data_IF_595186185034
#
_entry.id   IF_595186185034
#
_cell.length_a   1.000
_cell.length_b   1.000
_cell.length_c   1.000
_cell.angle_alpha   90.00
_cell.angle_beta   90.00
_cell.angle_gamma   90.00
#
_symmetry.space_group_name_H-M   'P 1'
#
loop_
_entity.id
_entity.type
_entity.pdbx_description
1 polymer ?
#
# COMPACT_ATOMS: atom_id res chain seq x y z
N UNK A 1 1.94 24.49 -15.41
CA UNK A 1 0.94 23.85 -15.83
C UNK A 1 -0.16 23.44 -14.73
N UNK A 2 -1.28 23.71 -15.53
CA UNK A 2 -2.85 24.22 -14.79
C UNK A 2 -3.31 22.87 -14.49
N UNK A 3 -3.57 22.64 -13.49
CA UNK A 3 -4.40 21.02 -12.88
C UNK A 3 -5.99 21.39 -13.08
N UNK A 4 -6.70 20.40 -12.77
CA UNK A 4 -8.19 20.12 -12.54
C UNK A 4 -8.45 20.86 -11.31
N UNK A 5 -9.72 21.57 -10.78
CA UNK A 5 -10.01 21.79 -9.63
C UNK A 5 -10.56 20.42 -8.91
N UNK A 6 -10.78 19.50 -9.66
CA UNK A 6 -11.35 18.27 -8.87
C UNK A 6 -10.31 16.90 -9.81
N UNK A 7 -9.84 16.08 -8.91
CA UNK A 7 -9.08 14.94 -9.67
C UNK A 7 -9.55 13.72 -8.77
N UNK A 8 -10.14 12.97 -9.20
CA UNK A 8 -10.24 11.37 -8.82
C UNK A 8 -9.54 9.98 -9.75
N UNK A 9 -8.53 9.20 -9.09
CA UNK A 9 -7.82 8.02 -9.39
C UNK A 9 -8.54 7.84 -10.44
N UNK A 10 -9.91 6.84 -9.38
CA UNK A 10 -10.84 6.23 -9.91
C UNK A 10 -10.94 6.01 -11.10
N UNK A 11 -11.20 7.46 -11.54
CA UNK A 11 -12.47 8.01 -12.58
C UNK A 11 -11.11 8.60 -14.09
N UNK A 12 -10.05 8.85 -13.32
CA UNK A 12 -8.47 8.79 -14.54
C UNK A 12 -8.58 7.54 -14.69
N UNK A 13 -8.14 6.55 -13.97
CA UNK A 13 -7.24 4.79 -14.46
C UNK A 13 -8.22 4.12 -14.13
N UNK A 14 -9.80 3.83 -14.72
CA UNK A 14 -10.46 2.69 -14.80
C UNK A 14 -10.36 1.56 -15.06
N UNK A 15 -9.36 1.39 -15.40
CA UNK A 15 -8.70 -0.18 -16.23
C UNK A 15 -7.72 -0.17 -15.00
N UNK A 16 -7.39 0.43 -13.90
CA UNK A 16 -7.00 -0.23 -12.68
C UNK A 16 -7.37 -0.26 -11.01
N UNK A 17 -8.44 -1.67 -11.45
CA UNK A 17 -9.14 -2.07 -10.06
C UNK A 17 -8.19 -1.76 -8.69
N UNK A 18 -7.05 -1.58 -8.30
CA UNK A 18 -6.81 -1.95 -7.29
C UNK A 18 -6.70 -0.39 -6.69
N UNK A 19 -7.31 0.40 -7.57
CA UNK A 19 -7.25 2.21 -7.00
C UNK A 19 -8.57 2.17 -6.04
N UNK A 20 -9.59 1.41 -6.31
CA UNK A 20 -10.71 1.21 -5.69
C UNK A 20 -10.49 0.23 -4.56
N UNK A 21 -9.31 -0.70 -4.57
CA UNK A 21 -9.35 -1.76 -3.58
C UNK A 21 -9.55 -1.06 -2.03
N UNK A 22 -10.10 -1.39 -1.03
CA UNK A 22 -9.76 -1.13 0.61
C UNK A 22 -10.16 -2.16 1.15
N UNK A 23 -8.52 -2.17 1.42
CA UNK A 23 -7.51 -3.88 2.43
C UNK A 23 -8.06 -3.01 4.21
N UNK A 24 -8.35 -4.62 4.38
CA UNK A 24 -8.20 -4.53 6.17
C UNK A 24 -6.82 -4.74 7.00
N UNK A 25 -6.26 -3.62 7.87
CA UNK A 25 -5.03 -4.33 8.25
C UNK A 25 -5.13 -5.32 9.61
N UNK A 26 -6.33 -5.63 9.89
CA UNK A 26 -7.07 -6.43 11.13
C UNK A 26 -5.85 -5.60 12.51
N UNK A 27 -5.72 -6.30 13.13
CA UNK A 27 -5.51 -6.24 14.81
C UNK A 27 -3.39 -5.99 14.74
N UNK A 28 -3.51 -5.08 13.84
CA UNK A 28 -1.79 -4.95 13.45
C UNK A 28 -1.48 -3.53 12.95
N UNK A 29 -0.61 -2.80 13.96
CA UNK A 29 -0.07 -1.72 13.68
C UNK A 29 0.62 -1.55 11.82
N UNK A 30 0.15 -2.18 11.17
CA UNK A 30 0.45 -2.52 9.75
C UNK A 30 0.13 -0.98 8.78
N UNK A 31 -0.27 -0.31 9.13
CA UNK A 31 -0.71 1.15 7.78
C UNK A 31 0.03 1.52 7.02
N UNK A 32 1.54 1.52 8.01
CA UNK A 32 2.81 2.29 6.66
C UNK A 32 3.02 1.11 5.91
N UNK A 33 2.72 -0.36 5.93
CA UNK A 33 3.05 -1.50 4.70
C UNK A 33 1.62 -1.71 3.78
N UNK A 34 0.72 -1.15 4.11
CA UNK A 34 -0.42 -1.17 3.77
C UNK A 34 -0.67 0.28 2.64
N UNK A 35 -0.27 1.45 3.21
CA UNK A 35 -0.36 2.63 2.44
C UNK A 35 1.11 2.72 1.40
N UNK A 36 2.11 1.46 1.74
CA UNK A 36 3.21 1.52 0.48
C UNK A 36 2.64 0.80 -0.45
N UNK A 37 2.09 -0.69 -0.12
CA UNK A 37 1.74 -1.69 -0.95
C UNK A 37 0.46 -1.45 -1.90
N UNK A 38 -0.67 -0.51 -1.53
CA UNK A 38 -1.71 0.26 -1.92
C UNK A 38 -1.39 0.70 -3.47
N UNK A 39 -0.64 1.95 -2.77
CA UNK A 39 -0.16 2.84 -3.73
C UNK A 39 0.95 2.22 -4.86
N UNK A 40 1.80 1.64 -4.51
CA UNK A 40 2.53 0.54 -5.39
C UNK A 40 1.49 -0.20 -6.19
N UNK A 41 0.51 -0.70 -5.98
CA UNK A 41 -0.14 -1.58 -6.47
C UNK A 41 -0.74 -0.80 -7.87
N UNK A 42 -1.40 0.26 -7.25
CA UNK A 42 -1.56 1.47 -8.22
C UNK A 42 -0.86 2.09 -9.40
N UNK A 43 0.35 1.95 -9.04
CA UNK A 43 1.47 2.63 -9.83
C UNK A 43 1.79 1.59 -10.87
N UNK A 44 1.97 0.39 -10.38
CA UNK A 44 2.21 -0.61 -11.38
C UNK A 44 1.17 -0.91 -12.47
N UNK A 45 -0.37 -0.81 -12.49
CA UNK A 45 -1.28 -0.57 -13.26
C UNK A 45 -1.13 0.79 -13.99
N UNK A 46 -0.75 1.35 -13.59
CA UNK A 46 -0.95 3.16 -13.89
C UNK A 46 0.53 3.63 -14.98
N UNK A 47 1.53 2.79 -14.53
CA UNK A 47 2.50 2.82 -15.70
C UNK A 47 2.67 1.88 -16.54
N UNK A 48 2.03 0.88 -16.35
CA UNK A 48 1.80 -0.28 -17.17
C UNK A 48 0.29 -0.27 -18.37
N UNK A 49 -0.20 1.05 -18.62
CA UNK A 49 -1.21 1.40 -18.84
C UNK A 49 -2.41 0.41 -19.14
N UNK A 50 -2.42 0.11 -17.72
CA UNK A 50 -3.09 -1.06 -17.54
C UNK A 50 -3.44 -2.43 -17.94
N UNK A 51 -2.10 -2.88 -18.25
CA UNK A 51 -1.39 -4.24 -19.01
C UNK A 51 -0.94 -5.11 -17.99
N UNK A 52 -0.60 -4.32 -16.35
CA UNK A 52 -0.23 -5.22 -15.28
C UNK A 52 -0.82 -4.29 -14.23
N UNK A 53 -1.88 -5.40 -13.67
CA UNK A 53 -2.25 -4.95 -12.46
C UNK A 53 -2.58 -6.38 -11.25
N UNK A 54 -1.42 -5.82 -9.81
CA UNK A 54 -1.35 -6.92 -9.02
C UNK A 54 -1.35 -5.95 -8.03
N UNK A 55 -2.07 -6.81 -6.87
CA UNK A 55 -2.07 -6.51 -5.48
C UNK A 55 -0.54 -6.76 -5.07
N UNK A 56 0.34 -6.24 -4.54
CA UNK A 56 1.49 -6.07 -4.38
C UNK A 56 1.34 -6.74 -2.27
N UNK A 57 1.96 -7.67 -2.25
CA UNK A 57 2.27 -8.39 -0.19
C UNK A 57 2.34 -6.98 0.65
N UNK A 58 1.37 -6.78 1.49
CA UNK A 58 1.46 -6.03 2.52
C UNK A 58 2.31 -7.21 3.75
N UNK A 59 1.94 -8.59 3.28
CA UNK A 59 2.82 -9.82 4.37
C UNK A 59 4.13 -9.60 4.29
N UNK A 60 4.62 -9.77 2.77
CA UNK A 60 5.97 -9.39 2.58
C UNK A 60 6.77 -8.02 3.28
N UNK A 61 5.99 -7.25 2.89
CA UNK A 61 6.64 -5.81 2.82
C UNK A 61 6.94 -5.74 4.64
N UNK A 62 5.68 -6.22 5.25
CA UNK A 62 5.16 -5.95 6.91
C UNK A 62 6.25 -7.35 7.61
N UNK A 63 6.40 -8.07 7.16
CA UNK A 63 6.88 -9.47 7.71
C UNK A 63 8.84 -9.60 7.69
N UNK A 64 9.24 -8.73 6.56
CA UNK A 64 10.51 -9.18 5.64
C UNK A 64 11.63 -8.08 5.52
N UNK A 65 10.84 -6.81 6.12
CA UNK A 65 11.73 -5.62 6.26
C UNK A 65 11.56 -5.23 7.71
N UNK A 66 12.78 -5.88 8.07
CA UNK A 66 13.77 -5.66 9.46
C UNK A 66 13.76 -4.15 9.84
N UNK A 67 14.24 -3.39 8.38
CA UNK A 67 14.65 -1.95 8.42
C UNK A 67 13.47 -1.23 8.91
N UNK A 68 12.28 -1.54 8.42
CA UNK A 68 10.83 -0.92 8.31
C UNK A 68 10.36 -0.31 9.70
N UNK A 69 10.87 -0.83 11.04
CA UNK A 69 10.21 -0.75 12.13
C UNK A 69 10.06 -1.90 12.78
N UNK A 70 8.66 -1.60 13.72
CA UNK A 70 8.29 -2.79 15.03
C UNK A 70 7.51 -3.44 14.34
N UNK A 71 6.99 -3.81 12.80
CA UNK A 71 5.61 -4.57 12.15
C UNK A 71 4.45 -4.28 12.67
N UNK A 72 4.05 -5.02 13.11
CA UNK A 72 2.67 -4.37 13.84
C UNK A 72 2.78 -3.73 14.98
N UNK A 73 3.67 -3.45 15.64
CA UNK A 73 3.98 -1.87 16.51
C UNK A 73 4.22 -0.72 15.78
N UNK A 74 4.02 -0.83 13.98
CA UNK A 74 4.29 0.56 13.98
C UNK A 74 5.51 0.51 12.96
N UNK A 75 5.95 1.01 12.20
CA UNK A 75 6.77 1.46 10.98
C UNK A 75 6.88 2.80 10.02
N UNK A 76 8.06 2.78 9.16
CA UNK A 76 8.42 3.77 8.81
C UNK A 76 7.74 4.08 7.22
N UNK A 77 6.93 4.93 7.21
CA UNK A 77 6.88 4.51 5.83
C UNK A 77 7.83 4.84 4.70
N UNK A 78 9.12 5.90 4.63
CA UNK A 78 9.87 6.06 4.15
C UNK A 78 10.69 4.75 3.55
N UNK A 79 11.04 3.70 4.85
CA UNK A 79 11.87 2.96 4.87
C UNK A 79 11.01 1.95 4.06
N UNK A 80 9.55 1.68 3.71
CA UNK A 80 8.93 0.45 2.51
C UNK A 80 8.97 1.00 1.69
N UNK A 81 8.99 2.01 1.11
CA UNK A 81 9.34 2.53 -0.24
C UNK A 81 10.78 2.13 -0.68
N UNK A 82 11.64 2.49 -0.12
CA UNK A 82 13.28 1.96 0.05
C UNK A 82 13.62 0.54 0.09
N UNK A 83 12.94 -0.22 0.85
CA UNK A 83 12.72 -1.72 0.75
C UNK A 83 12.35 -2.61 -0.99
N UNK A 84 11.33 -2.02 -1.13
CA UNK A 84 10.76 -2.15 -2.18
C UNK A 84 11.84 -1.52 -3.61
N UNK A 85 12.42 -1.04 -3.40
CA UNK A 85 13.29 -0.48 -4.25
C UNK A 85 14.83 -1.08 -4.30
N UNK A 86 15.08 -1.36 -3.17
CA UNK A 86 16.13 -2.55 -2.79
C UNK A 86 16.14 -4.05 -2.86
N UNK A 87 14.83 -4.34 -2.53
CA UNK A 87 14.68 -5.71 -2.06
C UNK A 87 13.54 -6.42 -2.92
N UNK A 88 12.90 -5.46 -3.26
CA UNK A 88 11.65 -5.85 -4.05
C UNK A 88 10.09 -6.29 -3.09
N UNK A 89 9.01 -6.91 -3.67
CA UNK A 89 7.52 -6.95 -2.93
C UNK A 89 7.44 -7.77 -3.82
N UNK A 90 6.88 -9.21 -3.08
CA UNK A 90 6.00 -10.06 -4.38
C UNK A 90 4.66 -9.71 -3.84
N UNK A 91 3.98 -10.12 -4.43
CA UNK A 91 2.55 -10.29 -5.06
C UNK A 91 1.96 -10.81 -3.61
N UNK A 92 0.11 -10.32 -3.08
CA UNK A 92 -0.45 -10.73 -2.28
C UNK A 92 -1.65 -10.09 -1.77
N UNK A 93 -2.42 -10.63 -2.03
CA UNK A 93 -3.88 -10.02 -1.79
C UNK A 93 -4.45 -10.21 -0.58
N UNK A 94 -5.16 -9.89 -0.36
CA UNK A 94 -6.39 -10.00 1.02
C UNK A 94 -6.69 -11.35 1.52
N UNK A 95 -6.77 -11.17 3.32
CA UNK A 95 -6.79 -12.22 4.09
C UNK A 95 -7.97 -13.50 3.27
N UNK A 96 -7.21 -14.61 3.64
CA UNK A 96 -8.15 -15.90 3.00
C UNK A 96 -8.58 -15.82 1.45
N UNK A 97 -7.98 -15.22 0.71
CA UNK A 97 -8.32 -14.40 -0.69
C UNK A 97 -7.31 -15.87 -1.59
N UNK A 98 -6.33 -16.17 -1.14
CA UNK A 98 -5.14 -17.12 -2.41
C UNK A 98 -5.03 -16.33 -3.45
N UNK A 99 -4.46 -14.69 -3.27
CA UNK A 99 -4.37 -14.11 -4.62
C UNK A 99 -3.23 -13.69 -4.14
N UNK A 100 -1.74 -13.36 -5.18
CA UNK A 100 -0.72 -13.65 -5.03
C UNK A 100 0.12 -14.85 -4.46
N UNK A 101 1.52 -14.59 -4.42
CA UNK A 101 2.63 -15.26 -3.29
C UNK A 101 1.89 -14.70 -2.31
N UNK A 102 1.76 -13.82 -1.27
CA UNK A 102 1.93 -13.93 -0.44
C UNK A 102 0.50 -13.27 0.08
N UNK A 103 -0.14 -13.79 0.36
CA UNK A 103 -1.58 -13.21 0.77
C UNK A 103 -1.54 -12.84 2.34
N UNK A 104 -2.22 -11.56 2.87
CA UNK A 104 -2.07 -11.19 3.55
C UNK A 104 -2.56 -11.73 5.36
N UNK A 105 -1.96 -12.41 6.24
CA UNK A 105 -2.36 -13.71 6.96
C UNK A 105 -3.26 -13.29 8.61
N UNK A 106 -2.80 -11.62 8.67
CA UNK A 106 -3.87 -11.52 10.03
C UNK A 106 -5.38 -11.06 9.40
N UNK A 107 -6.32 -11.76 9.96
CA UNK A 107 -7.70 -12.18 9.54
C UNK A 107 -8.66 -10.31 10.23
N UNK A 108 -9.11 -9.79 9.30
CA UNK A 108 -10.29 -8.42 9.31
C UNK A 108 -10.82 -8.56 10.48
N UNK A 109 -11.16 -7.54 11.17
CA UNK A 109 -11.96 -6.72 12.31
C UNK A 109 -12.78 -5.56 11.94
N UNK A 110 -13.42 -5.73 12.85
CA UNK A 110 -14.43 -4.64 12.64
C UNK A 110 -13.46 -2.91 13.48
N UNK A 111 -13.30 -2.30 12.60
CA UNK A 111 -12.11 -0.67 13.40
C UNK A 111 -13.50 0.19 13.58
N UNK A 112 -13.94 0.62 14.86
CA UNK A 112 -14.63 0.80 15.84
C UNK A 112 -16.07 1.32 15.08
N UNK A 113 -16.38 0.69 14.82
CA UNK A 113 -18.05 0.30 14.20
C UNK A 113 -18.76 -1.15 14.79
N UNK A 114 -20.02 -1.60 14.46
CA UNK A 114 -20.39 -2.68 14.87
C UNK A 114 -20.67 -3.41 13.43
N UNK A 115 -20.57 -4.57 13.55
CA UNK A 115 -20.51 -5.68 12.80
C UNK A 115 -20.27 -7.26 12.80
N UNK A 116 -20.24 -7.59 11.48
CA UNK A 116 -20.25 -9.54 11.92
C UNK A 116 -18.86 -9.70 11.96
N UNK A 117 -17.73 -8.94 12.17
CA UNK A 117 -16.14 -9.14 11.92
C UNK A 117 -16.31 -9.27 14.04
N UNK A 118 -14.95 -10.14 14.11
CA UNK A 118 -14.97 -9.57 15.52
C UNK A 118 -14.58 -8.21 15.62
N UNK A 119 -14.61 -7.36 16.64
CA UNK A 119 -13.76 -6.39 17.20
C UNK A 119 -12.53 -6.20 17.17
N UNK A 120 -11.63 -5.34 16.43
CA UNK A 120 -10.01 -5.21 16.44
C UNK A 120 -9.86 -5.21 17.96
N UNK A 121 -8.85 -5.82 18.57
CA UNK A 121 -7.90 -6.24 19.40
C UNK A 121 -6.77 -4.88 19.54
N UNK A 122 -6.19 -4.71 20.28
CA UNK A 122 -4.41 -4.22 20.32
C UNK A 122 -3.83 -4.92 18.98
N UNK A 123 -2.61 -4.50 19.26
CA UNK A 123 -1.51 -5.01 18.39
C UNK A 123 -1.06 -6.06 18.42
N UNK A 124 -1.10 -7.20 17.56
CA UNK A 124 -0.80 -8.70 17.83
C UNK A 124 0.60 -8.63 17.53
N UNK A 125 0.88 -9.71 17.46
CA UNK A 125 2.66 -10.36 16.95
C UNK A 125 2.85 -9.72 15.43
N UNK A 126 3.69 -9.37 15.03
CA UNK A 126 4.18 -9.75 13.29
C UNK A 126 4.85 -11.16 12.74
N UNK A 127 3.64 -11.31 11.89
CA UNK A 127 3.94 -12.65 11.03
C UNK A 127 5.46 -12.87 10.81
N UNK A 128 6.06 -13.98 11.02
CA UNK A 128 7.03 -13.98 10.30
C UNK A 128 7.62 -13.94 8.76
N UNK A 129 8.84 -13.88 8.36
CA UNK A 129 9.51 -13.62 7.39
C UNK A 129 9.35 -15.15 6.84
N UNK A 130 8.45 -15.45 5.48
CA UNK A 130 8.71 -16.49 5.00
C UNK A 130 9.05 -15.95 3.16
N UNK A 131 10.16 -16.42 2.98
CA UNK A 131 10.71 -16.28 1.23
C UNK A 131 9.97 -17.31 0.53
N UNK A 132 8.71 -17.53 0.57
CA UNK A 132 7.95 -18.75 0.29
C UNK A 132 6.77 -18.27 -0.64
N UNK A 133 6.38 -18.62 -1.39
CA UNK A 133 4.35 -18.91 -1.86
C UNK A 133 3.84 -19.44 -1.53
N UNK A 134 2.70 -18.81 -1.26
CA UNK A 134 1.16 -20.16 -0.90
C UNK A 134 1.31 -21.05 -2.06
N UNK A 135 0.87 -22.31 -1.22
CA UNK A 135 0.96 -23.52 -2.01
C UNK A 135 -0.19 -23.49 -3.99
N UNK A 136 0.50 -24.10 -4.65
CA UNK A 136 0.10 -23.93 -6.09
C UNK A 136 0.14 -22.47 -6.78
N UNK A 137 0.83 -21.51 -6.09
CA UNK A 137 0.77 -20.03 -6.78
C UNK A 137 2.38 -20.79 -7.79
N UNK A 138 2.88 -19.70 -9.04
CA UNK A 138 3.60 -19.57 -9.59
C UNK A 138 3.27 -18.45 -9.99
N UNK A 139 4.57 -17.55 -9.90
CA UNK A 139 6.05 -18.16 -10.13
C UNK A 139 6.66 -18.42 -9.18
N UNK A 140 8.00 -18.64 -8.71
CA UNK A 140 8.44 -18.67 -7.34
C UNK A 140 8.49 -17.45 -6.64
N UNK A 141 8.90 -17.27 -5.24
CA UNK A 141 9.20 -15.63 -4.40
C UNK A 141 9.94 -15.60 -5.14
N UNK A 142 10.96 -15.51 -5.26
CA UNK A 142 12.12 -14.87 -6.04
C UNK A 142 11.82 -14.05 -7.13
N UNK A 143 10.85 -15.37 -8.68
CA UNK A 143 10.91 -14.51 -9.73
C UNK A 143 9.46 -13.49 -9.63
N UNK A 144 8.58 -13.48 -8.37
CA UNK A 144 7.54 -12.51 -8.09
C UNK A 144 7.41 -11.38 -7.78
N UNK A 145 9.26 -11.17 -7.33
CA UNK A 145 9.85 -9.95 -6.96
C UNK A 145 9.43 -8.97 -7.96
N UNK A 146 8.95 -7.89 -6.88
CA UNK A 146 8.46 -6.25 -8.35
C UNK A 146 9.49 -5.13 -7.67
N UNK A 147 9.91 -4.38 -8.33
CA UNK A 147 10.90 -3.37 -7.83
C UNK A 147 10.79 -2.49 -8.40
N UNK A 148 10.94 -0.98 -7.37
CA UNK A 148 10.94 0.30 -7.51
C UNK A 148 12.25 0.65 -8.16
N UNK A 149 11.91 1.74 -9.01
CA UNK A 149 13.15 1.98 -9.74
C UNK A 149 13.66 3.40 -8.97
N UNK A 150 12.75 4.35 -8.13
CA UNK A 150 13.10 5.32 -7.46
C UNK A 150 12.70 5.60 -6.20
N UNK A 151 13.15 5.69 -5.02
CA UNK A 151 11.75 6.46 -3.91
C UNK A 151 12.38 8.07 -3.89
N UNK A 152 11.32 8.24 -3.20
CA UNK A 152 11.22 10.24 -2.90
C UNK A 152 10.48 10.91 -2.44
N UNK A 153 10.77 11.53 -1.68
CA UNK A 153 9.74 11.93 -0.83
C UNK A 153 8.93 13.09 -1.66
N UNK A 154 7.91 13.62 -1.69
CA UNK A 154 7.06 14.87 -2.16
C UNK A 154 7.47 16.18 -1.21
N UNK A 155 7.03 16.89 -1.83
CA UNK A 155 7.57 18.73 -0.78
C UNK A 155 6.07 18.58 0.03
N UNK A 156 6.35 19.40 0.73
CA UNK A 156 4.74 19.37 1.65
C UNK A 156 4.23 20.45 1.23
N UNK A 157 3.86 21.08 -0.40
CA UNK A 157 3.32 21.80 -0.91
C UNK A 157 2.27 21.11 -1.69
N UNK A 158 1.07 21.81 -1.73
CA UNK A 158 -0.41 21.11 -2.44
C UNK A 158 -0.15 20.85 -3.62
N UNK A 159 0.33 21.94 -4.55
CA UNK A 159 0.50 22.12 -5.79
C UNK A 159 1.36 21.22 -6.40
N UNK A 160 2.70 20.79 -5.49
CA UNK A 160 3.41 19.44 -5.81
C UNK A 160 2.98 18.10 -5.60
N UNK A 161 2.40 18.21 -4.75
CA UNK A 161 1.21 16.75 -4.27
C UNK A 161 0.50 16.69 -5.43
N UNK A 162 -0.59 17.49 -5.93
CA UNK A 162 -1.25 17.24 -6.49
C UNK A 162 -0.97 17.28 -8.42
N UNK A 163 0.23 17.06 -8.71
CA UNK A 163 0.95 17.48 -9.70
C UNK A 163 1.74 15.88 -9.54
N UNK A 164 2.10 15.63 -8.31
CA UNK A 164 2.67 14.00 -8.75
C UNK A 164 1.19 13.03 -8.73
N UNK A 165 0.17 13.07 -8.35
CA UNK A 165 -1.02 12.45 -7.62
C UNK A 165 -1.43 12.52 -9.38
N UNK A 166 -1.54 13.63 -10.26
CA UNK A 166 -2.24 13.65 -11.85
C UNK A 166 -0.89 13.61 -12.52
N UNK A 167 0.35 13.24 -12.01
CA UNK A 167 0.89 12.46 -13.12
C UNK A 167 1.35 11.03 -13.22
N UNK A 168 1.46 10.54 -11.87
CA UNK A 168 2.41 9.44 -11.57
C UNK A 168 1.41 8.77 -10.62
N UNK A 169 0.27 9.23 -10.07
CA UNK A 169 -1.00 7.98 -9.40
C UNK A 169 -0.65 8.52 -7.64
N UNK A 170 -1.64 7.22 -7.49
CA UNK A 170 -1.50 7.82 -5.73
C UNK A 170 -0.42 7.54 -4.82
N UNK A 171 0.01 8.35 -3.88
CA UNK A 171 0.84 8.66 -2.72
C UNK A 171 0.58 8.10 -1.72
N UNK A 172 1.59 7.55 -1.09
CA UNK A 172 1.45 7.68 0.55
C UNK A 172 1.48 8.34 1.56
N UNK A 173 0.53 9.00 2.39
CA UNK A 173 1.06 9.95 3.33
C UNK A 173 0.36 9.35 4.37
N UNK A 174 1.35 10.29 5.91
CA UNK A 174 0.89 10.05 7.04
C UNK A 174 0.36 11.26 7.80
N UNK A 175 -0.35 11.05 9.14
CA UNK A 175 -1.24 12.03 9.25
C UNK A 175 -1.76 11.84 10.83
N UNK A 176 -1.30 12.80 11.61
CA UNK A 176 -1.61 12.64 13.32
C UNK A 176 -3.76 12.20 13.60
N UNK A 177 -3.79 11.17 14.06
CA UNK A 177 -5.36 10.26 13.62
C UNK A 177 -5.54 11.10 14.99
N UNK A 178 -6.49 11.83 15.10
CA UNK A 178 -7.21 12.11 16.86
C UNK A 178 -8.56 11.16 17.32
N UNK A 179 -9.52 11.03 18.30
CA UNK A 179 -10.55 10.11 18.70
C UNK A 179 -11.83 10.91 17.47
N UNK A 180 -12.03 11.81 17.56
CA UNK A 180 -12.88 12.38 16.35
C UNK A 180 -12.85 11.65 15.22
N UNK A 181 -12.01 11.37 14.60
CA UNK A 181 -11.30 10.95 13.39
C UNK A 181 -12.33 9.44 13.07
N UNK A 182 -12.24 8.70 14.07
CA UNK A 182 -12.84 7.59 14.25
C UNK A 182 -14.40 7.16 13.87
N UNK A 183 -14.57 8.80 14.10
CA UNK A 183 -16.21 8.60 14.42
C UNK A 183 -16.87 9.11 12.83
N UNK A 184 -16.01 9.62 12.14
CA UNK A 184 -16.21 9.91 10.52
C UNK A 184 -16.91 9.12 9.84
N UNK A 185 -18.11 9.55 8.98
CA UNK A 185 -19.00 9.06 7.93
C UNK A 185 -19.24 9.54 6.51
N UNK A 186 -19.45 10.67 6.78
CA UNK A 186 -19.07 11.92 5.49
C UNK A 186 -18.72 12.86 5.66
N UNK A 187 -18.18 14.10 4.18
CA UNK A 187 -17.95 15.11 4.51
C UNK A 187 -16.63 15.63 4.04
N UNK A 188 -16.14 16.64 4.72
CA UNK A 188 -14.68 16.92 4.86
C UNK A 188 -13.84 16.80 6.58
N UNK A 189 -12.75 15.96 6.60
CA UNK A 189 -11.97 16.38 7.98
C UNK A 189 -11.58 17.05 7.70
N UNK A 190 -11.12 17.86 8.87
CA UNK A 190 -10.29 18.88 9.44
C UNK A 190 -9.50 18.26 9.80
N UNK A 191 -8.27 18.18 8.93
CA UNK A 191 -6.68 18.24 9.95
C UNK A 191 -5.82 19.28 10.21
N UNK A 192 -5.57 19.16 11.30
CA UNK A 192 -4.50 20.24 11.52
C UNK A 192 -3.05 19.95 11.57
N UNK A 193 -2.50 18.78 10.96
CA UNK A 193 -1.22 18.85 10.74
C UNK A 193 -1.21 17.18 9.28
N UNK A 194 -0.40 17.17 8.09
CA UNK A 194 0.19 16.54 7.52
C UNK A 194 1.67 16.23 7.99
N UNK A 195 2.04 15.35 8.13
CA UNK A 195 3.05 15.09 8.19
C UNK A 195 4.24 14.60 7.46
N UNK A 196 4.26 13.45 6.65
CA UNK A 196 4.92 13.17 5.83
C UNK A 196 4.29 12.49 4.61
N UNK A 197 5.02 12.73 3.32
CA UNK A 197 4.35 12.42 1.77
C UNK A 197 5.67 11.64 1.34
N UNK A 198 5.19 10.24 0.58
CA UNK A 198 6.02 9.43 0.28
C UNK A 198 5.52 8.91 -1.34
N UNK A 199 6.65 8.49 -2.24
CA UNK A 199 6.29 8.56 -3.23
C UNK A 199 7.13 7.83 -4.07
N UNK A 200 7.39 7.26 -5.16
CA UNK A 200 8.34 6.65 -6.22
C UNK A 200 7.72 7.21 -7.85
N UNK A 201 8.98 7.77 -8.19
CA UNK A 201 8.49 8.24 -9.93
C UNK A 201 8.01 7.10 -11.18
N UNK A 202 8.15 5.87 -11.33
CA UNK A 202 8.03 4.82 -12.09
C UNK A 202 8.41 3.12 -11.91
N UNK A 203 7.57 2.42 -11.56
CA UNK A 203 7.37 1.25 -11.41
C UNK A 203 8.29 0.30 -12.39
N UNK A 204 8.93 -0.94 -11.92
CA UNK A 204 9.57 -1.07 -13.23
C UNK A 204 8.71 -2.25 -13.78
N UNK A 205 7.94 -2.16 -15.33
CA UNK A 205 7.80 -3.29 -15.97
C UNK A 205 8.91 -4.04 -16.74
N UNK A 206 9.74 -4.54 -15.86
CA UNK A 206 10.55 -5.79 -16.46
C UNK A 206 10.25 -7.17 -17.18
N UNK A 207 9.86 -6.85 -18.64
CA UNK A 207 10.10 -7.96 -19.49
C UNK A 207 11.21 -8.68 -19.74
N UNK A 208 11.92 -9.77 -18.59
CA UNK A 208 13.07 -10.22 -19.24
C UNK A 208 12.19 -11.56 -19.49
N UNK A 209 12.54 -11.53 -20.92
CA UNK A 209 12.04 -12.52 -21.84
C UNK A 209 13.94 -12.69 -22.05
N UNK A 210 13.74 -14.21 -22.48
CA UNK A 210 15.23 -14.42 -21.77
C UNK A 210 16.66 -14.45 -22.18
#
# INVERSE_FOLDING_TARGET
MILPDSFDARLQWPNCPTIKEIRDQGSCGSCWAFGAAEAISDRYCIHSNGKVSVEISAEDLLSCCDACGMGCMGGFPSAAWDYWAESGLVTGGLYGSNIGCRPYSIAPCEHHVNGTRPPCTGEGDTPKCVSECNAGYTPSYVKDKRFGKQTYSVPSKEQQIMTELYKNGPVEAAFSVYEDFLLYKTGETLFRSLTHIHTEAQAQTHTHTP
#
